data_IF_603268136192
#
_entry.id   IF_603268136192
#
_cell.length_a   1.000
_cell.length_b   1.000
_cell.length_c   1.000
_cell.angle_alpha   90.00
_cell.angle_beta   90.00
_cell.angle_gamma   90.00
#
_symmetry.space_group_name_H-M   'P 1'
#
loop_
_entity.id
_entity.type
_entity.pdbx_description
1 polymer ?
#
# COMPACT_ATOMS: atom_id res chain seq x y z
N UNK A 1 11.39 -21.84 16.32
CA UNK A 1 11.44 -20.26 15.64
C UNK A 1 10.33 -20.83 14.36
N UNK A 2 9.36 -20.12 14.19
CA UNK A 2 8.13 -20.51 12.72
C UNK A 2 8.47 -20.22 11.48
N UNK A 3 9.97 -19.53 11.14
CA UNK A 3 10.70 -19.31 9.87
C UNK A 3 9.95 -18.43 8.92
N UNK A 4 8.42 -17.50 9.62
CA UNK A 4 8.35 -16.91 9.07
C UNK A 4 8.90 -15.50 8.02
N UNK A 5 8.71 -14.88 7.09
CA UNK A 5 9.41 -13.85 6.55
C UNK A 5 8.88 -12.60 6.74
N UNK A 6 7.64 -12.35 7.02
CA UNK A 6 6.74 -11.19 7.08
C UNK A 6 5.70 -11.33 8.29
N UNK A 7 4.91 -10.63 8.14
CA UNK A 7 3.78 -10.10 8.53
C UNK A 7 2.81 -9.17 7.90
N UNK A 8 1.24 -9.71 7.92
CA UNK A 8 0.25 -8.82 7.93
C UNK A 8 -0.57 -7.97 8.85
N UNK A 9 -0.53 -7.01 8.94
CA UNK A 9 -1.49 -5.74 9.44
C UNK A 9 -2.38 -4.93 8.87
N UNK A 10 -3.66 -4.66 9.50
CA UNK A 10 -4.31 -3.85 8.77
C UNK A 10 -3.77 -2.31 8.43
N UNK A 11 -4.98 -1.63 7.57
CA UNK A 11 -4.62 -0.09 7.52
C UNK A 11 -4.63 0.50 9.03
N UNK A 12 -5.03 0.40 9.52
CA UNK A 12 -5.18 0.56 11.17
C UNK A 12 -4.79 -0.18 12.19
N UNK A 13 -4.42 0.11 13.53
CA UNK A 13 -4.82 -1.11 14.37
C UNK A 13 -5.75 -0.53 15.76
N UNK A 14 -6.62 -1.45 15.72
CA UNK A 14 -7.88 -0.39 16.61
C UNK A 14 -8.28 0.98 16.19
N UNK A 15 -7.96 2.12 16.93
CA UNK A 15 -8.06 3.53 16.96
C UNK A 15 -6.31 4.30 16.49
N UNK A 16 -5.42 3.30 16.54
CA UNK A 16 -3.92 3.87 16.24
C UNK A 16 -3.88 3.80 14.63
N UNK A 17 -3.60 4.89 13.80
CA UNK A 17 -3.65 4.86 12.50
C UNK A 17 -2.13 4.38 11.89
N UNK A 18 -1.39 4.06 10.86
CA UNK A 18 0.18 3.20 11.05
C UNK A 18 1.34 4.42 11.13
N UNK A 19 0.82 5.80 11.80
CA UNK A 19 2.19 6.75 11.91
C UNK A 19 2.21 6.66 13.72
N UNK A 20 1.16 6.15 14.21
CA UNK A 20 0.90 6.14 16.17
C UNK A 20 2.41 5.46 17.18
N UNK A 21 2.68 5.98 17.64
CA UNK A 21 3.74 6.36 18.05
C UNK A 21 4.04 4.92 18.99
N UNK A 22 3.12 4.05 19.61
CA UNK A 22 2.65 2.85 19.87
C UNK A 22 2.74 1.71 18.81
N UNK A 23 2.95 1.94 17.05
CA UNK A 23 3.28 1.45 16.58
C UNK A 23 4.86 1.02 16.24
N UNK A 24 5.14 1.73 16.28
CA UNK A 24 6.93 2.56 16.27
C UNK A 24 7.96 1.48 16.30
N UNK A 25 7.68 0.50 17.54
CA UNK A 25 8.92 0.02 18.26
C UNK A 25 8.58 -1.56 16.86
N UNK A 26 7.14 -2.03 16.56
CA UNK A 26 6.74 -2.93 15.40
C UNK A 26 7.62 -2.70 14.72
N UNK A 27 7.37 -1.86 14.13
CA UNK A 27 8.11 -0.97 12.55
C UNK A 27 9.58 -1.39 12.81
N UNK A 28 9.91 -0.95 13.85
CA UNK A 28 11.58 -1.47 14.03
C UNK A 28 12.11 -2.41 14.35
N UNK A 29 11.61 -3.10 14.86
CA UNK A 29 11.47 -4.22 14.64
C UNK A 29 11.55 -5.28 13.82
N UNK A 30 10.43 -5.23 12.72
CA UNK A 30 10.64 -5.46 11.44
C UNK A 30 11.35 -5.15 10.89
N UNK A 31 11.81 -4.19 10.79
CA UNK A 31 13.18 -3.65 9.63
C UNK A 31 14.03 -4.26 10.10
N UNK A 32 14.63 -3.99 11.65
CA UNK A 32 15.86 -5.04 11.68
C UNK A 32 15.77 -6.65 11.20
N UNK A 33 14.67 -7.22 11.65
CA UNK A 33 14.72 -8.53 11.56
C UNK A 33 14.73 -8.76 9.67
N UNK A 34 15.08 -7.57 9.18
CA UNK A 34 14.53 -7.56 7.62
C UNK A 34 13.35 -8.43 7.26
N UNK A 35 12.31 -8.44 8.10
CA UNK A 35 10.54 -8.86 7.76
C UNK A 35 10.28 -7.71 7.18
N UNK A 36 9.27 -8.31 6.25
CA UNK A 36 8.30 -8.17 5.08
C UNK A 36 6.68 -7.51 6.00
N UNK A 37 6.28 -6.26 5.79
CA UNK A 37 5.07 -5.81 6.26
C UNK A 37 3.82 -6.14 5.11
N UNK A 38 3.04 -6.82 4.83
CA UNK A 38 2.18 -6.71 4.14
C UNK A 38 0.60 -5.84 4.94
N UNK A 39 0.28 -4.56 4.26
CA UNK A 39 -0.58 -3.95 4.93
C UNK A 39 -1.75 -4.06 4.01
N UNK A 40 -2.83 -4.49 4.52
CA UNK A 40 -4.26 -5.20 4.48
C UNK A 40 -5.35 -5.07 4.87
N UNK A 41 -6.31 -3.98 4.28
CA UNK A 41 -7.15 -3.61 5.25
C UNK A 41 -8.68 -4.51 5.32
N UNK A 42 -8.95 -4.57 6.59
CA UNK A 42 -9.91 -5.29 7.14
C UNK A 42 -11.10 -3.98 7.66
N UNK A 43 -10.78 -2.98 8.62
CA UNK A 43 -11.84 -2.19 9.08
C UNK A 43 -11.85 -1.20 8.40
N UNK A 44 -13.35 -0.85 7.57
CA UNK A 44 -13.24 -0.06 6.10
C UNK A 44 -13.48 1.26 6.78
N UNK A 45 -13.01 2.64 6.49
CA UNK A 45 -13.34 3.60 7.21
C UNK A 45 -14.73 3.91 6.13
N UNK A 46 -15.95 4.65 7.28
CA UNK A 46 -16.59 5.20 6.44
C UNK A 46 -17.82 4.23 6.53
N UNK A 47 -17.67 2.92 6.77
CA UNK A 47 -18.59 1.83 7.00
C UNK A 47 -20.56 2.00 7.22
N UNK A 48 -20.24 2.97 8.14
CA UNK A 48 -21.79 3.38 8.71
C UNK A 48 -22.58 4.30 7.32
N UNK A 49 -21.64 4.46 6.84
CA UNK A 49 -22.45 5.77 5.73
C UNK A 49 -22.35 4.91 4.11
N UNK A 50 -21.86 3.43 4.76
CA UNK A 50 -22.24 2.19 3.21
C UNK A 50 -22.61 1.07 3.55
N UNK A 51 -24.17 1.12 3.67
CA UNK A 51 -24.55 -0.07 4.78
C UNK A 51 -25.15 -0.74 3.60
N UNK A 52 -24.74 -0.43 2.31
CA UNK A 52 -25.65 -1.08 1.22
C UNK A 52 -24.16 -1.39 -0.28
N UNK A 53 -24.85 -2.07 -1.20
CA UNK A 53 -23.52 -2.53 -2.68
C UNK A 53 -22.34 -3.14 -2.26
N UNK A 54 -22.12 -3.26 -1.09
CA UNK A 54 -21.02 -3.57 -0.34
C UNK A 54 -19.69 -2.91 -0.72
N UNK A 55 -20.18 -1.50 -0.54
CA UNK A 55 -19.61 0.05 -0.59
C UNK A 55 -17.99 0.06 0.01
N UNK A 56 -18.31 -0.68 1.54
CA UNK A 56 -17.15 -0.65 2.68
C UNK A 56 -15.58 -1.61 1.70
N UNK A 57 -16.35 -2.48 1.06
CA UNK A 57 -15.00 -3.11 0.32
C UNK A 57 -14.69 -2.82 -1.52
N UNK A 58 -15.78 -1.99 -1.95
CA UNK A 58 -15.81 -1.60 -3.30
C UNK A 58 -14.97 -0.15 -3.34
N UNK A 59 -15.30 0.33 -2.13
CA UNK A 59 -15.15 1.65 -2.03
C UNK A 59 -13.71 2.27 -0.78
N UNK A 60 -14.23 1.84 0.66
CA UNK A 60 -14.05 1.73 1.70
C UNK A 60 -11.96 1.45 1.58
N UNK A 61 -11.86 0.04 1.21
CA UNK A 61 -10.71 -1.10 0.74
C UNK A 61 -9.96 -0.37 0.28
N UNK A 62 -10.03 0.73 -1.15
CA UNK A 62 -9.21 1.43 -1.41
C UNK A 62 -8.85 2.63 -1.02
N UNK A 63 -9.40 3.12 -0.39
CA UNK A 63 -9.73 4.61 0.40
C UNK A 63 -8.31 3.98 1.66
N UNK A 64 -8.43 2.69 2.31
CA UNK A 64 -8.00 2.84 3.57
C UNK A 64 -6.44 2.71 3.15
N UNK A 65 -6.18 1.66 1.96
CA UNK A 65 -4.63 1.70 1.65
C UNK A 65 -4.15 3.66 1.37
N UNK A 66 -4.40 4.48 0.53
CA UNK A 66 -4.37 5.82 0.39
C UNK A 66 -4.20 6.75 1.96
N UNK A 67 -5.21 5.85 3.13
CA UNK A 67 -4.89 6.48 4.79
C UNK A 67 -3.32 5.76 4.82
N UNK A 68 -3.62 4.82 4.76
CA UNK A 68 -2.46 4.11 5.10
C UNK A 68 -0.82 4.36 4.82
N UNK A 69 -1.08 4.38 3.29
CA UNK A 69 0.17 5.10 3.14
C UNK A 69 0.95 6.43 3.18
N UNK A 70 -0.32 7.32 3.59
CA UNK A 70 -0.27 8.65 4.00
C UNK A 70 0.52 9.28 5.39
N UNK A 71 -0.44 7.98 5.92
CA UNK A 71 0.20 7.71 7.79
C UNK A 71 1.80 7.36 7.92
N UNK A 72 2.02 6.26 7.05
CA UNK A 72 3.64 5.98 7.24
C UNK A 72 4.95 6.51 6.42
N UNK A 73 3.59 7.69 5.36
CA UNK A 73 5.25 8.80 5.04
C UNK A 73 4.55 9.82 6.01
N UNK A 74 3.69 10.68 5.62
CA UNK A 74 3.78 11.80 6.49
C UNK A 74 4.16 11.55 8.24
N UNK A 75 3.72 10.70 8.82
CA UNK A 75 4.03 10.33 10.13
C UNK A 75 5.88 9.92 10.00
N UNK A 76 6.37 10.13 8.71
CA UNK A 76 8.23 9.44 9.06
C UNK A 76 7.99 8.40 9.26
N UNK A 77 7.37 7.33 9.72
CA UNK A 77 7.77 6.22 9.59
C UNK A 77 9.15 5.47 8.42
N UNK A 78 8.65 5.72 7.51
CA UNK A 78 9.77 5.56 6.47
C UNK A 78 11.04 5.92 6.17
N UNK A 79 11.00 7.73 6.45
CA UNK A 79 11.78 8.26 6.69
C UNK A 79 13.10 7.54 7.68
N UNK A 80 11.98 7.11 8.99
CA UNK A 80 13.11 7.28 10.09
C UNK A 80 13.43 5.16 9.70
N UNK A 81 12.89 4.35 9.49
CA UNK A 81 13.22 3.12 8.95
C UNK A 81 13.08 2.87 7.42
N UNK A 82 14.52 3.49 7.04
CA UNK A 82 14.57 3.26 5.14
C UNK A 82 15.02 1.97 4.80
N UNK A 83 15.19 0.81 5.69
CA UNK A 83 14.83 -0.30 5.24
C UNK A 83 13.79 -1.06 5.39
N UNK A 84 12.43 -0.56 6.53
CA UNK A 84 11.53 -1.45 6.63
C UNK A 84 10.85 -1.96 4.81
N UNK A 85 10.51 -2.79 5.03
CA UNK A 85 9.70 -3.34 3.60
C UNK A 85 8.12 -2.90 3.66
N UNK A 86 7.76 -2.52 3.20
CA UNK A 86 6.41 -2.31 3.36
C UNK A 86 5.38 -2.76 1.93
N UNK A 87 4.46 -3.89 1.40
CA UNK A 87 3.64 -3.65 0.86
C UNK A 87 2.35 -3.71 0.73
N UNK A 88 1.74 -2.68 -0.18
CA UNK A 88 0.66 -2.26 0.28
C UNK A 88 -0.44 -3.57 -1.16
N UNK A 89 -1.63 -3.74 -0.38
CA UNK A 89 -2.61 -5.15 -0.76
C UNK A 89 -2.94 -4.26 -2.02
N UNK A 90 -3.67 -4.44 -2.95
CA UNK A 90 -4.64 -4.53 -3.88
C UNK A 90 -4.25 -3.16 -4.24
N UNK A 91 -2.95 -3.01 -5.29
CA UNK A 91 -1.93 -2.58 -5.81
C UNK A 91 -2.47 -1.09 -4.96
N UNK A 92 -2.36 -1.27 -3.77
CA UNK A 92 -2.01 0.28 -2.69
C UNK A 92 -3.35 1.07 -3.01
N UNK A 93 -4.03 0.45 -3.61
CA UNK A 93 -5.56 0.98 -3.41
C UNK A 93 -5.80 2.30 -4.34
N UNK A 94 -6.42 3.48 -4.14
CA UNK A 94 -6.03 4.56 -4.88
C UNK A 94 -4.94 5.31 -4.53
N UNK A 95 -3.81 4.48 -3.46
CA UNK A 95 -2.80 5.60 -3.51
C UNK A 95 -1.84 5.78 -4.70
N UNK A 96 -1.30 4.66 -5.10
CA UNK A 96 -0.40 5.23 -6.92
C UNK A 96 -1.60 6.40 -7.86
N UNK A 97 -2.76 6.43 -7.70
CA UNK A 97 -3.64 6.91 -8.48
C UNK A 97 -3.93 8.50 -8.32
N UNK A 98 -3.82 8.66 -6.74
CA UNK A 98 -4.06 9.66 -6.16
C UNK A 98 -2.50 10.71 -5.74
N UNK A 99 -1.27 10.16 -6.03
CA UNK A 99 0.00 10.33 -5.70
C UNK A 99 0.23 12.38 -6.00
N UNK A 100 -0.40 12.70 -7.00
CA UNK A 100 0.02 13.52 -7.87
C UNK A 100 -0.88 14.90 -7.20
N UNK A 101 -2.27 14.17 -6.36
CA UNK A 101 -3.16 14.79 -5.57
C UNK A 101 -2.26 15.05 -3.84
N UNK A 102 -1.73 14.33 -3.93
CA UNK A 102 -1.17 14.31 -2.28
C UNK A 102 0.28 15.37 -2.64
N UNK A 103 0.91 14.75 -3.41
CA UNK A 103 2.27 15.86 -3.26
C UNK A 103 2.01 17.38 -4.01
N UNK A 104 0.77 17.36 -4.36
CA UNK A 104 0.25 18.80 -4.67
C UNK A 104 -0.33 19.58 -3.24
N UNK A 105 -0.81 18.69 -2.47
CA UNK A 105 -1.49 19.16 -1.33
C UNK A 105 -0.03 19.21 -0.20
N UNK A 106 0.95 18.06 -0.48
CA UNK A 106 2.01 18.36 0.60
C UNK A 106 2.70 19.88 -0.13
N UNK A 107 2.73 19.86 -1.25
CA UNK A 107 3.99 21.45 -1.68
C UNK A 107 2.95 22.55 -1.20
N UNK A 108 1.41 22.85 -1.71
CA UNK A 108 0.85 23.65 -1.08
C UNK A 108 0.15 24.10 0.13
N UNK A 109 0.59 23.05 1.18
CA UNK A 109 -0.07 23.18 2.69
C UNK A 109 0.88 22.68 3.47
N UNK A 110 2.03 22.82 3.71
CA UNK A 110 3.52 22.19 4.00
C UNK A 110 3.07 22.63 5.64
N UNK A 111 2.29 23.82 6.00
CA UNK A 111 1.57 24.11 7.05
C UNK A 111 0.86 22.90 7.91
N UNK A 112 0.10 22.07 7.03
CA UNK A 112 -0.73 20.92 7.40
C UNK A 112 0.12 19.73 7.13
N UNK A 113 0.92 19.51 6.05
CA UNK A 113 0.74 18.14 5.76
C UNK A 113 2.53 17.92 5.74
N UNK A 114 3.45 19.01 6.04
CA UNK A 114 4.59 18.45 6.39
C UNK A 114 5.27 18.66 7.90
N UNK A 115 4.57 18.38 8.50
CA UNK A 115 4.74 19.03 9.76
C UNK A 115 5.49 17.75 10.70
N UNK A 116 5.56 16.60 10.30
CA UNK A 116 6.23 15.39 10.81
C UNK A 116 7.53 14.93 9.89
N UNK A 117 7.37 15.36 8.64
CA UNK A 117 8.19 14.93 7.52
C UNK A 117 8.05 15.42 6.51
N UNK A 118 9.10 16.51 6.51
CA UNK A 118 9.57 17.31 5.19
C UNK A 118 9.53 16.87 3.91
N UNK A 119 9.77 15.74 3.16
CA UNK A 119 10.60 15.11 2.18
C UNK A 119 8.93 14.61 1.38
N UNK A 120 9.50 15.27 -0.50
CA UNK A 120 8.34 14.74 -0.78
C UNK A 120 7.58 13.36 -0.64
N UNK A 121 6.42 13.10 -0.41
CA UNK A 121 5.60 11.75 0.00
C UNK A 121 5.99 10.71 -2.40
N UNK A 122 6.35 10.99 -2.70
CA UNK A 122 6.47 11.07 -4.60
C UNK A 122 7.87 10.25 -4.25
N UNK A 123 8.86 10.77 -3.10
CA UNK A 123 10.01 9.91 -3.15
C UNK A 123 10.38 8.48 -2.33
N UNK A 124 9.04 8.36 -1.63
CA UNK A 124 8.61 6.97 -0.88
C UNK A 124 7.97 5.75 -2.03
N UNK A 125 7.77 6.39 -2.94
CA UNK A 125 7.30 5.04 -4.17
C UNK A 125 8.40 4.22 -4.16
N UNK A 126 10.06 4.65 -4.61
CA UNK A 126 10.70 3.61 -4.27
C UNK A 126 10.92 2.97 -2.94
N UNK A 127 10.31 3.11 -1.87
CA UNK A 127 10.67 2.36 -0.80
C UNK A 127 9.17 1.40 -0.79
N UNK A 128 8.67 1.74 -1.14
CA UNK A 128 7.03 0.95 -0.76
C UNK A 128 7.15 -0.27 -2.34
N UNK A 129 6.19 -1.09 -1.75
CA UNK A 129 6.06 -2.17 -2.58
C UNK A 129 4.28 -2.61 -3.07
N UNK A 130 3.97 -2.98 -4.20
CA UNK A 130 2.48 -3.23 -4.28
C UNK A 130 2.07 -4.28 -4.19
N UNK A 131 1.09 -4.67 -4.34
CA UNK A 131 0.59 -6.16 -5.34
C UNK A 131 0.24 -5.72 -6.74
N UNK A 132 -0.27 -7.17 -7.25
CA UNK A 132 -0.54 -6.91 -8.99
C UNK A 132 -2.38 -7.07 -8.59
N UNK A 133 -2.81 -6.85 -7.83
CA UNK A 133 -4.30 -7.71 -7.93
C UNK A 133 -4.78 -5.94 -7.63
N UNK A 134 -5.63 -5.91 -8.84
CA UNK A 134 -6.06 -4.42 -9.39
C UNK A 134 -7.37 -4.08 -10.54
N UNK A 135 -7.41 -5.73 -10.49
CA UNK A 135 -9.08 -6.40 -11.19
C UNK A 135 -9.20 -5.66 -12.51
N UNK A 136 -7.76 -4.98 -13.55
CA UNK A 136 -8.19 -4.15 -14.46
C UNK A 136 -6.79 -4.10 -15.03
N UNK A 137 -6.72 -4.51 -16.43
CA UNK A 137 -5.44 -4.04 -16.97
C UNK A 137 -4.77 -2.93 -17.35
N UNK A 138 -5.55 -2.03 -17.23
CA UNK A 138 -5.07 -0.49 -17.41
C UNK A 138 -4.57 -0.15 -16.21
N UNK A 139 -5.13 -0.49 -15.44
CA UNK A 139 -5.20 0.21 -13.64
C UNK A 139 -3.56 -0.65 -13.50
N UNK A 140 -3.60 -1.83 -13.35
CA UNK A 140 -2.71 -2.83 -13.83
C UNK A 140 -0.79 -1.81 -14.20
N UNK A 141 -0.87 -1.71 -15.45
CA UNK A 141 -0.15 -0.74 -16.50
C UNK A 141 0.32 0.35 -15.70
N UNK A 142 -1.06 1.30 -15.63
CA UNK A 142 -0.62 2.71 -14.31
C UNK A 142 0.36 2.27 -13.10
N UNK A 143 -0.07 1.27 -12.53
CA UNK A 143 0.56 0.52 -11.42
C UNK A 143 2.05 1.00 -11.64
N UNK A 144 2.22 -0.14 -12.76
CA UNK A 144 4.11 -0.38 -13.32
C UNK A 144 4.69 0.83 -13.64
N UNK A 145 3.92 1.47 -14.15
CA UNK A 145 4.03 2.72 -14.87
C UNK A 145 4.69 4.31 -14.26
N UNK A 146 3.84 3.96 -13.09
CA UNK A 146 3.83 5.29 -11.61
C UNK A 146 4.90 4.46 -10.83
N UNK A 147 4.62 3.56 -10.07
CA UNK A 147 5.47 2.72 -8.87
C UNK A 147 7.38 2.05 -9.48
N UNK A 148 7.12 1.49 -10.79
CA UNK A 148 8.17 0.88 -11.09
C UNK A 148 7.87 -0.71 -10.76
N UNK A 149 8.13 -1.45 -12.00
CA UNK A 149 8.27 -2.94 -12.29
C UNK A 149 8.85 -3.69 -11.19
N UNK A 150 9.63 -3.49 -10.82
CA UNK A 150 10.39 -4.03 -9.09
C UNK A 150 9.58 -3.63 -7.85
N UNK A 151 8.83 -2.73 -8.01
CA UNK A 151 8.44 -2.55 -7.08
C UNK A 151 6.41 -3.48 -7.26
N UNK A 152 6.38 -4.33 -7.80
CA UNK A 152 5.14 -4.80 -7.96
C UNK A 152 5.16 -6.11 -7.89
N UNK A 153 4.54 -6.64 -6.86
CA UNK A 153 4.43 -8.26 -6.38
C UNK A 153 2.91 -8.94 -7.41
N UNK A 154 3.23 -10.49 -7.69
CA UNK A 154 1.92 -11.00 -7.95
C UNK A 154 1.45 -11.00 -6.29
N UNK A 155 0.32 -11.02 -6.36
CA UNK A 155 -1.11 -11.06 -5.47
C UNK A 155 -1.94 -11.66 -5.97
N UNK A 156 -2.61 -12.25 -5.31
CA UNK A 156 -4.29 -12.69 -5.56
C UNK A 156 -5.54 -12.50 -4.89
N UNK A 157 -5.33 -11.81 -3.41
CA UNK A 157 -6.30 -12.21 -2.43
C UNK A 157 -7.04 -12.82 -2.66
N UNK A 158 -6.40 -13.98 -2.84
CA UNK A 158 -7.34 -15.54 -2.30
C UNK A 158 -7.16 -15.65 -0.74
N UNK A 159 -8.57 -16.37 -0.13
CA UNK A 159 -9.42 -17.11 -0.91
C UNK A 159 -10.35 -16.19 -1.19
N UNK A 160 -10.29 -14.79 -1.18
CA UNK A 160 -11.70 -13.74 -0.88
C UNK A 160 -12.31 -13.81 -2.45
N UNK A 161 -13.65 -13.29 -2.29
CA UNK A 161 -14.46 -13.48 -3.54
C UNK A 161 -14.28 -12.62 -4.47
N UNK A 162 -13.11 -11.62 -4.39
CA UNK A 162 -12.77 -9.76 -4.95
C UNK A 162 -11.27 -10.95 -5.54
N UNK A 163 -10.73 -12.11 -5.20
CA UNK A 163 -9.44 -12.21 -5.87
C UNK A 163 -9.55 -12.77 -7.16
N UNK A 164 -8.10 -13.20 -8.00
CA UNK A 164 -7.89 -13.34 -8.94
C UNK A 164 -7.94 -14.61 -8.97
N UNK A 165 -8.80 -15.27 -9.44
CA UNK A 165 -9.25 -16.76 -9.56
C UNK A 165 -8.06 -17.67 -10.27
N UNK A 166 -7.51 -16.99 -11.22
CA UNK A 166 -6.21 -17.41 -11.90
C UNK A 166 -4.95 -16.61 -12.00
N UNK A 167 -3.93 -17.02 -10.60
CA UNK A 167 -3.11 -16.30 -10.72
C UNK A 167 -2.19 -16.06 -11.50
N UNK A 168 -1.75 -14.54 -11.35
CA UNK A 168 -0.77 -14.32 -12.72
C UNK A 168 -1.15 -13.95 -14.18
N UNK A 169 -2.47 -14.00 -14.00
CA UNK A 169 -3.12 -13.68 -15.53
C UNK A 169 -3.23 -12.70 -16.12
N UNK A 170 -3.40 -11.03 -14.87
CA UNK A 170 -3.55 -10.06 -15.05
C UNK A 170 -1.99 -9.73 -15.77
N UNK A 171 -1.21 -10.17 -14.85
CA UNK A 171 0.60 -9.87 -15.01
C UNK A 171 0.59 -10.44 -16.48
N UNK A 172 0.13 -11.81 -17.24
CA UNK A 172 0.12 -12.20 -18.34
C UNK A 172 -0.42 -11.68 -19.51
N UNK A 173 -1.43 -11.11 -19.27
CA UNK A 173 -2.16 -10.26 -19.94
C UNK A 173 -1.61 -9.11 -20.41
N UNK A 174 -0.94 -8.80 -20.12
CA UNK A 174 0.38 -7.36 -20.11
C UNK A 174 0.94 -7.57 -21.51
N UNK A 175 1.57 -8.13 -21.56
CA UNK A 175 2.87 -8.74 -22.83
C UNK A 175 3.81 -7.96 -22.37
N UNK A 176 4.25 -8.27 -20.92
CA UNK A 176 5.74 -7.26 -20.25
C UNK A 176 6.43 -8.37 -20.98
N UNK A 177 7.79 -7.56 -20.72
CA UNK A 177 9.08 -8.04 -21.55
C UNK A 177 9.59 -9.53 -20.22
N UNK A 178 9.96 -10.41 -20.93
CA UNK A 178 11.06 -11.71 -19.95
C UNK A 178 11.56 -11.61 -18.65
N UNK A 179 12.49 -10.12 -18.67
CA UNK A 179 13.01 -9.64 -17.48
C UNK A 179 11.78 -8.78 -16.60
N UNK A 180 10.66 -8.19 -17.43
CA UNK A 180 9.56 -7.36 -15.89
C UNK A 180 8.86 -8.51 -15.70
N UNK A 181 8.77 -9.66 -16.10
CA UNK A 181 7.97 -10.38 -15.57
C UNK A 181 8.54 -11.75 -14.49
N UNK A 182 9.79 -11.88 -14.97
CA UNK A 182 10.66 -12.85 -13.79
C UNK A 182 11.06 -11.82 -12.39
N UNK A 183 10.92 -10.50 -12.68
CA UNK A 183 10.73 -9.21 -11.01
C UNK A 183 9.70 -9.26 -10.27
#
# INVERSE_FOLDING_TARGET
ELGLQGVQVGSHVGDWNLDAPELFEFFQAASELGAAILVHPWDMMGTPSMPKYWLPWLVGMPAEQSRAACCLIFGGVLERLPKLKVCLAHGGGSFPYTIGRIEHGFNMRPDLVATDNPRNPRDYLAQLYFDSWVADDRALRYLLDTCGTDRVMLGTDYPFPLGEQEPGAGIASLALSADDQAR
#
